data_IF_332925198518
#
_entry.id   IF_332925198518
#
_cell.length_a   1.000
_cell.length_b   1.000
_cell.length_c   1.000
_cell.angle_alpha   90.00
_cell.angle_beta   90.00
_cell.angle_gamma   90.00
#
_symmetry.space_group_name_H-M   'P 1'
#
loop_
_entity.id
_entity.type
_entity.pdbx_description
1 polymer ?
#
# COMPACT_ATOMS: atom_id res chain seq x y z
N UNK A 1 47.81 -26.14 23.09
CA UNK A 1 46.74 -25.09 22.91
C UNK A 1 46.82 -23.89 21.53
N UNK A 2 47.59 -23.64 21.09
CA UNK A 2 47.56 -22.61 20.18
C UNK A 2 47.38 -23.39 19.01
N UNK A 3 47.56 -24.61 18.91
CA UNK A 3 47.42 -25.27 17.43
C UNK A 3 45.73 -25.47 17.27
N UNK A 4 44.94 -25.50 18.11
CA UNK A 4 43.39 -26.01 17.87
C UNK A 4 42.43 -24.65 17.82
N UNK A 5 43.37 -23.67 18.17
CA UNK A 5 42.37 -22.57 17.70
C UNK A 5 42.41 -22.22 16.28
N UNK A 6 43.53 -22.71 15.31
CA UNK A 6 43.02 -22.54 14.12
C UNK A 6 42.03 -23.64 12.99
N UNK A 7 42.19 -24.37 13.60
CA UNK A 7 40.85 -25.79 13.68
C UNK A 7 40.07 -25.29 13.27
N UNK A 8 39.36 -24.47 14.80
CA UNK A 8 37.94 -24.42 14.74
C UNK A 8 37.15 -23.74 14.03
N UNK A 9 37.75 -22.56 13.71
CA UNK A 9 36.95 -21.34 12.40
C UNK A 9 36.69 -21.70 11.46
N UNK A 10 37.60 -22.80 10.94
CA UNK A 10 37.47 -23.19 9.40
C UNK A 10 36.13 -24.20 9.02
N UNK A 11 36.10 -25.39 10.16
CA UNK A 11 34.84 -26.25 9.98
C UNK A 11 33.60 -25.47 11.10
N UNK A 12 33.25 -24.39 11.22
CA UNK A 12 32.68 -23.87 12.26
C UNK A 12 31.99 -23.19 10.94
N UNK A 13 32.40 -22.66 9.67
CA UNK A 13 32.02 -21.85 8.49
C UNK A 13 31.76 -22.80 7.40
N UNK A 14 32.05 -24.15 7.42
CA UNK A 14 31.83 -25.48 6.52
C UNK A 14 30.28 -25.96 7.27
N UNK A 15 30.46 -25.76 8.51
CA UNK A 15 29.59 -26.57 8.85
C UNK A 15 28.01 -25.86 9.24
N UNK A 16 27.98 -24.57 8.98
CA UNK A 16 27.15 -23.62 9.21
C UNK A 16 26.65 -23.43 7.58
N UNK A 17 27.45 -23.32 6.27
CA UNK A 17 27.05 -23.77 5.00
C UNK A 17 26.58 -25.08 4.78
N UNK A 18 27.01 -25.97 5.40
CA UNK A 18 26.97 -27.65 4.93
C UNK A 18 24.77 -27.74 6.32
N UNK A 19 25.19 -26.60 7.04
CA UNK A 19 23.54 -26.72 8.04
C UNK A 19 22.81 -25.73 6.99
N UNK A 20 23.18 -24.73 6.22
CA UNK A 20 21.82 -24.10 5.31
C UNK A 20 22.18 -24.73 4.31
N UNK A 21 23.21 -25.07 3.68
CA UNK A 21 22.70 -26.31 2.49
C UNK A 21 22.14 -27.73 3.17
N UNK A 22 22.41 -27.63 4.02
CA UNK A 22 21.40 -28.80 4.85
C UNK A 22 19.79 -28.81 4.77
N UNK A 23 19.42 -27.65 5.68
CA UNK A 23 18.29 -27.32 5.65
C UNK A 23 17.57 -26.71 4.55
N UNK A 24 18.27 -26.46 3.30
CA UNK A 24 17.57 -26.19 1.85
C UNK A 24 17.50 -27.25 1.34
N UNK A 25 18.53 -28.62 1.19
CA UNK A 25 18.22 -29.91 0.66
C UNK A 25 17.34 -30.90 1.63
N UNK A 26 16.93 -30.26 2.44
CA UNK A 26 15.89 -30.71 3.20
C UNK A 26 14.51 -30.09 3.16
N UNK A 27 14.40 -28.56 2.53
CA UNK A 27 13.17 -28.10 2.56
C UNK A 27 12.75 -28.00 0.91
N UNK A 28 13.57 -28.00 0.22
CA UNK A 28 13.65 -28.09 -1.65
C UNK A 28 12.68 -29.36 -1.79
N UNK A 29 13.42 -30.75 -1.73
CA UNK A 29 12.90 -31.77 -2.45
C UNK A 29 11.56 -32.40 -1.46
N UNK A 30 11.20 -33.05 -2.08
CA UNK A 30 9.78 -33.82 -1.69
C UNK A 30 9.49 -34.71 -0.77
N UNK A 31 10.70 -34.54 -0.18
CA UNK A 31 11.55 -35.99 0.96
C UNK A 31 11.07 -35.76 2.51
N UNK A 32 11.36 -34.73 2.57
CA UNK A 32 11.48 -34.32 3.91
C UNK A 32 10.34 -33.20 4.55
N UNK A 33 9.48 -32.98 4.03
CA UNK A 33 8.19 -32.04 4.75
C UNK A 33 6.72 -33.20 4.17
N UNK A 34 6.05 -33.32 5.53
CA UNK A 34 5.08 -34.56 5.74
C UNK A 34 4.05 -33.47 4.65
N UNK A 35 3.29 -34.14 3.83
CA UNK A 35 2.06 -33.35 2.83
C UNK A 35 2.77 -32.42 1.71
N UNK A 36 4.14 -32.68 1.39
CA UNK A 36 4.73 -31.53 0.23
C UNK A 36 5.06 -32.65 -0.81
N UNK A 37 5.22 -33.53 -1.59
CA UNK A 37 5.48 -34.95 -2.12
C UNK A 37 6.00 -34.08 -3.26
N UNK A 38 5.92 -33.14 -3.71
CA UNK A 38 6.57 -32.97 -4.91
C UNK A 38 7.54 -31.56 -4.47
N UNK A 39 7.96 -31.42 -3.27
CA UNK A 39 8.78 -30.69 -3.04
C UNK A 39 8.30 -29.15 -2.95
N UNK A 40 8.33 -28.20 -1.65
CA UNK A 40 7.70 -26.98 -1.47
C UNK A 40 8.20 -26.03 -2.72
N UNK A 41 9.14 -25.88 -3.39
CA UNK A 41 9.28 -24.75 -4.28
C UNK A 41 8.46 -25.40 -5.91
N UNK A 42 8.87 -27.00 -5.78
CA UNK A 42 7.98 -27.13 -6.84
C UNK A 42 6.07 -26.71 -6.99
N UNK A 43 5.67 -27.22 -5.98
CA UNK A 43 4.45 -27.29 -5.24
C UNK A 43 4.51 -25.69 -5.74
N UNK A 44 4.96 -24.56 -5.35
CA UNK A 44 4.89 -23.14 -5.68
C UNK A 44 4.51 -23.04 -6.78
N UNK A 45 6.05 -23.55 -7.45
CA UNK A 45 5.77 -22.34 -8.85
C UNK A 45 4.42 -23.26 -9.55
N UNK A 46 4.16 -24.46 -9.44
CA UNK A 46 3.48 -25.63 -10.41
C UNK A 46 1.42 -24.80 -10.10
N UNK A 47 1.70 -24.17 -8.34
CA UNK A 47 0.13 -23.63 -7.84
C UNK A 47 -0.25 -22.58 -8.83
N UNK A 48 -1.57 -22.35 -9.12
CA UNK A 48 -2.47 -21.46 -9.88
C UNK A 48 -2.03 -19.90 -8.72
N UNK A 49 -1.74 -20.09 -7.69
CA UNK A 49 -1.75 -19.26 -6.61
C UNK A 49 -0.51 -18.71 -6.81
N UNK A 50 0.88 -19.03 -6.97
CA UNK A 50 2.03 -18.66 -6.89
C UNK A 50 1.89 -18.04 -9.04
N UNK A 51 1.45 -18.35 -10.05
CA UNK A 51 1.25 -17.63 -11.29
C UNK A 51 0.28 -16.59 -10.84
N UNK A 52 -0.82 -16.88 -11.01
CA UNK A 52 -1.57 -15.60 -10.63
C UNK A 52 -0.86 -13.93 -9.89
N UNK A 53 -0.83 -14.57 -8.53
CA UNK A 53 0.21 -13.58 -7.78
C UNK A 53 1.35 -13.12 -8.95
N UNK A 54 2.25 -14.10 -9.42
CA UNK A 54 3.12 -13.49 -10.58
C UNK A 54 2.81 -12.50 -11.71
N UNK A 55 1.61 -12.86 -12.09
CA UNK A 55 1.10 -11.97 -13.15
C UNK A 55 0.08 -10.61 -12.73
N UNK A 56 -0.30 -11.20 -10.99
CA UNK A 56 -0.38 -9.63 -10.31
C UNK A 56 0.69 -8.60 -10.17
N UNK A 57 1.75 -9.37 -9.82
CA UNK A 57 2.65 -8.54 -9.79
C UNK A 57 3.27 -7.68 -11.18
N UNK A 58 3.51 -8.46 -11.68
CA UNK A 58 3.86 -8.13 -13.11
C UNK A 58 2.82 -6.83 -13.51
N UNK A 59 1.80 -7.11 -13.50
CA UNK A 59 0.47 -5.54 -13.95
C UNK A 59 0.80 -4.73 -13.11
N UNK A 60 0.96 -4.70 -11.78
CA UNK A 60 1.30 -3.77 -10.79
C UNK A 60 2.86 -3.21 -11.10
N UNK A 61 3.65 -3.94 -11.81
CA UNK A 61 4.88 -3.06 -12.14
C UNK A 61 4.78 -2.31 -13.05
N UNK A 62 3.91 -3.03 -14.19
CA UNK A 62 3.80 -1.88 -15.42
C UNK A 62 2.81 -0.77 -15.17
N UNK A 63 1.86 -0.84 -14.60
CA UNK A 63 1.17 0.06 -13.88
C UNK A 63 1.92 1.52 -13.44
N UNK A 64 3.14 0.37 -12.39
CA UNK A 64 3.73 1.48 -11.83
C UNK A 64 4.77 1.89 -12.51
N UNK A 65 5.54 1.45 -13.75
CA UNK A 65 5.69 2.24 -15.27
C UNK A 65 5.08 2.92 -15.84
N UNK A 66 3.94 3.17 -15.57
CA UNK A 66 2.95 4.53 -16.53
C UNK A 66 3.38 5.33 -15.64
N UNK A 67 3.29 5.42 -14.16
CA UNK A 67 3.41 6.69 -13.32
C UNK A 67 4.94 6.78 -13.56
N UNK A 68 6.03 6.24 -13.09
CA UNK A 68 7.54 6.37 -13.54
C UNK A 68 7.32 7.65 -14.63
N UNK A 69 6.65 6.87 -16.00
CA UNK A 69 7.16 7.48 -17.32
C UNK A 69 6.16 9.01 -17.32
N UNK A 70 4.82 9.17 -16.90
CA UNK A 70 4.37 9.67 -16.22
C UNK A 70 5.01 11.26 -15.50
N UNK A 71 5.82 11.03 -14.57
CA UNK A 71 6.49 11.74 -13.52
C UNK A 71 8.33 11.27 -13.24
N UNK A 72 8.87 11.29 -14.06
CA UNK A 72 9.83 10.79 -14.50
C UNK A 72 11.23 11.44 -13.54
N UNK A 73 10.70 12.57 -12.97
CA UNK A 73 11.48 13.54 -12.07
C UNK A 73 11.49 13.61 -10.71
N UNK A 74 10.34 13.57 -10.20
CA UNK A 74 9.74 13.98 -8.92
C UNK A 74 9.34 12.47 -8.43
N UNK A 75 8.78 11.90 -8.96
CA UNK A 75 8.03 10.64 -8.80
C UNK A 75 6.22 11.73 -8.44
N UNK A 76 5.80 10.47 -8.45
CA UNK A 76 3.80 10.81 -8.26
C UNK A 76 3.98 11.48 -6.65
N UNK A 77 5.14 11.82 -5.64
CA UNK A 77 4.67 12.07 -4.44
C UNK A 77 4.72 10.98 -3.22
N UNK A 78 5.07 11.13 -2.49
CA UNK A 78 5.31 10.24 -1.31
C UNK A 78 3.72 9.91 -0.65
N UNK A 79 3.87 8.62 -0.80
CA UNK A 79 2.41 8.41 -0.20
C UNK A 79 1.57 8.53 -1.21
N UNK A 80 1.51 8.97 -2.52
CA UNK A 80 0.42 9.08 -3.42
C UNK A 80 -0.11 7.84 -4.17
N UNK A 81 0.74 6.82 -3.93
CA UNK A 81 1.08 5.74 -4.65
C UNK A 81 -0.68 4.69 -4.74
N UNK A 82 -1.16 4.53 -3.73
CA UNK A 82 -2.24 3.77 -3.05
C UNK A 82 -3.36 4.63 -3.44
N UNK A 83 -3.18 6.27 -3.98
CA UNK A 83 -4.64 6.96 -4.70
C UNK A 83 -4.71 7.07 -5.83
N UNK A 84 -3.23 6.43 -6.49
CA UNK A 84 -3.12 7.12 -8.30
C UNK A 84 -2.92 5.67 -8.83
N UNK A 85 -3.17 4.69 -8.35
CA UNK A 85 -2.74 3.17 -8.71
C UNK A 85 -4.06 2.98 -9.72
N UNK A 86 -4.99 3.56 -8.96
CA UNK A 86 -7.13 3.10 -9.60
C UNK A 86 -6.94 3.45 -11.00
N UNK A 87 -6.13 4.99 -10.95
CA UNK A 87 -6.05 5.66 -12.56
C UNK A 87 -5.15 5.19 -13.30
N UNK A 88 -4.03 4.87 -12.87
CA UNK A 88 -3.03 4.29 -14.11
C UNK A 88 -3.25 3.02 -14.13
N UNK A 89 -3.63 2.30 -13.30
CA UNK A 89 -4.84 0.59 -13.92
C UNK A 89 -5.60 0.67 -15.01
N UNK A 90 -6.65 1.48 -14.79
CA UNK A 90 -7.46 2.23 -15.60
C UNK A 90 -6.71 2.17 -17.15
N UNK A 91 -5.97 3.08 -17.35
CA UNK A 91 -4.73 3.83 -18.41
C UNK A 91 -4.10 2.12 -19.09
N UNK A 92 -4.16 1.42 -18.17
CA UNK A 92 -3.20 0.01 -19.05
C UNK A 92 -4.17 -0.97 -19.49
N UNK A 93 -5.43 -0.84 -19.07
CA UNK A 93 -6.31 -1.55 -19.45
C UNK A 93 -6.87 -1.15 -20.73
N UNK A 94 -7.07 0.35 -20.88
CA UNK A 94 -7.01 0.46 -22.29
C UNK A 94 -6.25 0.09 -23.26
N UNK A 95 -5.11 0.28 -22.99
CA UNK A 95 -3.66 -0.14 -23.89
C UNK A 95 -3.82 -1.77 -24.35
N UNK A 96 -4.91 -2.73 -23.57
CA UNK A 96 -4.74 -4.25 -23.16
C UNK A 96 -6.02 -4.65 -24.56
N UNK A 97 -6.85 -3.72 -24.67
CA UNK A 97 -8.37 -3.74 -25.67
C UNK A 97 -8.91 -5.55 -25.06
N UNK A 98 -8.63 -5.91 -23.28
CA UNK A 98 -8.82 -7.34 -23.15
C UNK A 98 -10.11 -6.87 -22.12
N UNK A 99 -11.11 -7.75 -22.28
CA UNK A 99 -12.19 -7.49 -21.27
C UNK A 99 -11.94 -7.69 -20.20
N UNK A 100 -12.46 -6.91 -18.99
CA UNK A 100 -12.51 -7.24 -17.36
C UNK A 100 -13.63 -8.03 -16.98
N UNK A 101 -13.39 -8.67 -15.90
CA UNK A 101 -14.78 -9.74 -15.22
C UNK A 101 -15.58 -9.28 -14.32
N UNK A 102 -14.94 -7.86 -14.03
CA UNK A 102 -15.17 -7.51 -12.39
C UNK A 102 -15.38 -5.98 -12.65
N UNK A 103 -16.59 -5.05 -12.14
CA UNK A 103 -16.56 -3.87 -12.54
C UNK A 103 -15.51 -3.14 -11.17
N UNK A 104 -14.61 -3.61 -10.63
CA UNK A 104 -13.67 -2.82 -10.09
C UNK A 104 -12.42 -3.51 -9.54
N UNK A 105 -11.13 -2.21 -10.23
CA UNK A 105 -10.20 -2.48 -9.73
C UNK A 105 -9.81 -2.50 -8.42
N UNK A 106 -9.08 -3.83 -8.06
CA UNK A 106 -8.64 -3.95 -6.63
C UNK A 106 -7.69 -2.72 -6.34
N UNK A 107 -7.74 -2.00 -5.28
CA UNK A 107 -6.55 -1.20 -4.77
C UNK A 107 -5.48 -1.65 -4.29
N UNK A 108 -4.34 -1.50 -5.28
CA UNK A 108 -2.89 -1.92 -4.53
C UNK A 108 -2.26 -0.80 -3.96
N UNK A 109 -2.17 -0.91 -2.84
CA UNK A 109 -1.76 0.13 -2.02
C UNK A 109 0.21 -0.08 -2.07
N UNK A 110 0.98 -0.93 -2.77
CA UNK A 110 1.80 -0.89 -3.16
C UNK A 110 2.78 -1.85 -3.80
N UNK A 111 3.51 -1.53 -4.17
CA UNK A 111 4.04 -2.11 -5.60
C UNK A 111 4.82 -3.54 -5.75
N UNK A 112 4.72 -4.07 -3.97
CA UNK A 112 5.62 -4.94 -3.69
C UNK A 112 7.50 -4.75 -4.05
N UNK A 113 7.64 -3.77 -4.03
CA UNK A 113 8.93 -3.97 -4.14
C UNK A 113 9.28 -2.48 -3.76
N UNK A 114 10.16 -2.25 -2.82
CA UNK A 114 10.31 -0.81 -2.09
C UNK A 114 11.25 0.23 -3.23
N UNK A 115 12.17 -0.67 -3.60
CA UNK A 115 12.90 0.23 -4.87
C UNK A 115 12.29 0.71 -5.66
N UNK A 116 10.80 -0.04 -6.77
CA UNK A 116 10.25 0.57 -7.26
C UNK A 116 9.07 1.36 -6.89
N UNK A 117 8.89 1.41 -5.33
CA UNK A 117 8.17 2.35 -5.03
C UNK A 117 9.08 3.59 -4.39
N UNK A 118 10.07 3.48 -4.23
CA UNK A 118 10.70 4.68 -4.12
C UNK A 118 10.84 5.39 -5.49
N UNK A 119 11.02 4.97 -6.26
CA UNK A 119 11.01 5.46 -7.78
C UNK A 119 9.98 6.12 -8.13
N UNK A 120 8.49 5.21 -7.88
CA UNK A 120 7.73 6.10 -8.33
C UNK A 120 6.84 7.15 -7.41
N UNK A 121 7.17 6.89 -6.38
CA UNK A 121 6.43 8.33 -5.34
C UNK A 121 7.97 9.38 -5.42
N UNK A 122 8.94 8.81 -5.57
CA UNK A 122 9.84 9.82 -5.35
C UNK A 122 11.14 10.09 -6.79
N UNK A 123 10.68 9.79 -7.33
CA UNK A 123 11.57 9.87 -8.97
C UNK A 123 13.00 9.01 -8.39
N UNK A 124 14.25 9.52 -9.20
CA UNK A 124 15.61 9.05 -9.52
C UNK A 124 16.12 9.51 -8.41
N UNK A 125 15.75 10.68 -7.98
CA UNK A 125 16.70 11.41 -6.90
C UNK A 125 16.31 11.07 -5.21
N UNK A 126 15.21 10.30 -5.14
CA UNK A 126 14.91 9.76 -3.99
C UNK A 126 15.12 8.14 -3.79
N UNK A 127 14.94 7.30 -5.34
CA UNK A 127 15.86 5.84 -5.38
C UNK A 127 17.33 6.18 -5.14
N UNK A 128 18.35 7.24 -5.55
CA UNK A 128 19.56 7.18 -5.48
C UNK A 128 20.06 7.64 -3.80
N UNK A 129 19.05 8.12 -3.34
CA UNK A 129 19.36 8.53 -1.58
C UNK A 129 19.20 6.68 -1.23
N UNK A 130 18.01 6.21 -1.58
CA UNK A 130 17.62 5.22 -1.03
C UNK A 130 18.79 4.04 -1.47
N UNK A 131 19.25 3.97 -2.42
CA UNK A 131 19.83 3.06 -2.89
C UNK A 131 21.31 3.30 -2.52
N UNK A 132 22.11 4.59 -2.13
CA UNK A 132 23.14 4.51 -1.50
C UNK A 132 22.87 5.00 0.29
N UNK A 133 21.60 5.06 1.00
CA UNK A 133 22.05 4.33 1.85
C UNK A 133 22.09 3.00 2.29
N UNK A 134 21.24 2.04 1.27
CA UNK A 134 21.79 0.55 1.19
C UNK A 134 22.83 -0.14 1.30
N UNK A 135 23.83 0.55 -0.04
CA UNK A 135 25.00 0.24 -0.71
C UNK A 135 25.99 0.91 0.38
N UNK A 136 25.78 2.46 1.65
CA UNK A 136 26.55 2.51 2.79
C UNK A 136 26.44 1.64 3.73
N UNK A 137 25.02 1.48 4.39
CA UNK A 137 24.89 0.11 4.88
C UNK A 137 25.60 -1.05 4.63
N UNK A 138 25.63 -1.57 3.60
CA UNK A 138 26.31 -3.11 3.21
C UNK A 138 28.07 -2.42 3.27
N UNK A 139 28.54 -1.54 2.63
CA UNK A 139 30.17 -1.10 3.00
C UNK A 139 30.17 -0.93 4.12
N UNK A 140 29.56 -0.35 5.08
CA UNK A 140 29.87 0.03 6.53
C UNK A 140 30.00 -2.07 7.54
N UNK A 141 29.13 -2.32 7.18
CA UNK A 141 29.21 -3.97 7.82
C UNK A 141 30.70 -4.45 6.90
N UNK A 142 31.11 -4.36 5.69
CA UNK A 142 32.30 -5.08 5.06
C UNK A 142 33.40 -4.25 5.91
N UNK A 143 33.47 -3.00 6.20
CA UNK A 143 35.03 -2.36 6.90
C UNK A 143 34.76 -2.85 8.39
N UNK A 144 33.70 -3.17 8.84
CA UNK A 144 33.60 -3.94 10.21
C UNK A 144 34.10 -5.04 10.62
N UNK A 145 33.76 -5.79 9.67
CA UNK A 145 34.26 -6.66 9.75
C UNK A 145 35.73 -7.44 9.27
N UNK A 146 36.37 -6.11 8.64
CA UNK A 146 37.78 -6.15 8.17
C UNK A 146 38.66 -5.57 9.42
N UNK A 147 38.17 -4.83 10.41
CA UNK A 147 38.45 -4.55 11.74
C UNK A 147 38.32 -4.43 13.17
N UNK A 148 36.96 -5.62 12.83
CA UNK A 148 36.85 -6.34 14.39
C UNK A 148 37.78 -6.71 14.85
N UNK A 149 38.17 -6.88 16.30
CA UNK A 149 38.91 -7.15 17.37
C UNK A 149 39.00 -8.23 17.90
N UNK A 150 37.67 -9.11 17.53
CA UNK A 150 37.52 -10.24 18.34
C UNK A 150 36.74 -11.23 17.73
N UNK A 151 36.85 -12.28 17.96
CA UNK A 151 35.26 -13.47 16.99
C UNK A 151 34.33 -13.25 17.34
N UNK A 152 34.06 -12.58 19.04
CA UNK A 152 32.90 -12.42 19.00
C UNK A 152 31.93 -10.97 18.72
N UNK A 153 32.89 -9.91 18.24
CA UNK A 153 32.47 -8.97 17.62
C UNK A 153 32.04 -8.85 16.35
N UNK A 154 33.04 -10.19 15.82
CA UNK A 154 33.26 -10.61 14.33
C UNK A 154 31.47 -11.29 14.35
N UNK A 155 31.56 -12.10 15.45
CA UNK A 155 29.93 -12.91 14.51
C UNK A 155 28.63 -11.69 14.80
N UNK A 156 28.63 -10.92 16.08
CA UNK A 156 27.79 -9.66 16.42
C UNK A 156 27.50 -9.28 14.73
N UNK A 157 28.91 -8.67 13.94
CA UNK A 157 28.69 -7.45 13.19
C UNK A 157 28.20 -8.19 11.51
N UNK A 158 28.29 -9.88 11.97
CA UNK A 158 27.87 -10.70 10.78
C UNK A 158 26.58 -10.81 10.93
N UNK A 159 26.00 -11.16 12.15
CA UNK A 159 24.30 -11.36 12.40
C UNK A 159 23.67 -10.00 12.19
N UNK A 160 24.18 -8.75 12.54
CA UNK A 160 23.20 -7.94 12.31
C UNK A 160 23.62 -7.00 10.38
N UNK A 161 24.67 -7.44 10.35
CA UNK A 161 24.76 -7.30 8.74
C UNK A 161 23.98 -8.33 8.05
N UNK A 162 23.93 -9.52 7.88
CA UNK A 162 23.13 -10.67 7.51
C UNK A 162 21.51 -10.32 7.83
N UNK A 163 21.49 -10.13 9.12
CA UNK A 163 19.72 -9.20 9.05
C UNK A 163 19.72 -8.56 8.20
N UNK A 164 19.96 -7.06 8.45
CA UNK A 164 20.40 -5.95 6.76
C UNK A 164 20.04 -6.51 5.54
N UNK A 165 20.92 -7.40 5.25
CA UNK A 165 21.22 -7.93 4.17
C UNK A 165 19.81 -8.95 3.68
N UNK A 166 19.08 -9.93 4.74
CA UNK A 166 17.99 -10.57 4.36
C UNK A 166 16.85 -9.54 3.97
N UNK A 167 16.83 -8.29 4.59
CA UNK A 167 15.52 -7.24 4.92
C UNK A 167 15.40 -6.48 3.23
N UNK A 168 16.68 -5.88 3.26
CA UNK A 168 17.21 -5.33 1.91
C UNK A 168 16.92 -6.65 0.39
N UNK A 169 17.23 -8.26 0.70
CA UNK A 169 17.01 -8.92 -0.19
C UNK A 169 15.24 -8.76 -0.36
N UNK A 170 14.43 -8.62 1.03
CA UNK A 170 13.18 -8.89 1.22
C UNK A 170 12.28 -7.95 -0.05
N UNK A 171 13.12 -6.44 0.81
CA UNK A 171 12.79 -5.39 -0.44
C UNK A 171 12.48 -5.52 -1.75
N UNK A 172 13.83 -6.21 -2.60
CA UNK A 172 13.47 -6.48 -3.55
C UNK A 172 12.24 -7.13 -4.58
N UNK A 173 11.93 -7.97 -3.41
CA UNK A 173 10.06 -8.80 -4.26
C UNK A 173 8.92 -8.29 -3.57
N UNK A 174 9.31 -7.64 -2.32
CA UNK A 174 7.92 -7.00 -1.33
C UNK A 174 8.38 -5.76 -0.98
N UNK A 175 7.77 -4.89 0.14
CA UNK A 175 7.67 -3.99 1.20
C UNK A 175 8.18 -3.72 2.21
N UNK A 176 8.97 -5.10 2.95
CA UNK A 176 9.15 -4.86 4.53
C UNK A 176 9.82 -3.42 4.93
N UNK A 177 9.83 -2.12 4.54
CA UNK A 177 10.41 -0.80 5.04
C UNK A 177 8.98 -0.70 5.11
N UNK A 178 8.16 -0.67 4.81
CA UNK A 178 6.91 -0.19 4.87
C UNK A 178 5.90 -1.03 6.04
N UNK A 179 6.18 -2.14 6.45
CA UNK A 179 6.11 -2.41 7.86
C UNK A 179 6.19 -1.66 9.11
N UNK A 180 6.10 -1.89 10.03
CA UNK A 180 6.63 -0.93 11.48
C UNK A 180 7.62 -2.45 11.98
N UNK A 181 7.56 -3.37 11.58
CA UNK A 181 8.31 -4.44 12.72
C UNK A 181 9.76 -4.55 11.88
N UNK A 182 9.42 -4.99 10.42
CA UNK A 182 10.93 -4.98 9.60
C UNK A 182 11.70 -3.67 9.45
N UNK A 183 10.89 -2.49 9.05
CA UNK A 183 11.46 -1.54 9.24
C UNK A 183 12.00 -1.14 10.81
N UNK A 184 11.28 -1.22 11.88
CA UNK A 184 12.36 -0.93 13.25
C UNK A 184 13.08 -1.89 13.20
N UNK A 185 13.24 -2.99 12.86
CA UNK A 185 14.80 -3.96 12.83
C UNK A 185 15.71 -3.90 12.33
N UNK A 186 15.20 -3.25 10.58
CA UNK A 186 16.22 -2.40 10.15
C UNK A 186 17.11 -1.46 10.37
N UNK A 187 16.39 -0.53 11.39
CA UNK A 187 16.87 0.82 12.01
C UNK A 187 17.81 -0.04 13.08
N UNK A 188 17.32 -1.28 14.26
CA UNK A 188 17.76 -1.66 15.24
C UNK A 188 19.23 -2.12 14.03
N UNK A 189 19.59 -2.83 13.35
CA UNK A 189 20.38 -3.58 13.01
C UNK A 189 21.80 -2.40 12.14
N UNK A 190 20.97 -1.41 11.68
CA UNK A 190 21.67 -0.51 11.13
C UNK A 190 22.61 0.53 12.76
N UNK A 191 21.87 0.61 13.44
CA UNK A 191 22.19 1.42 14.83
C UNK A 191 23.10 0.39 15.48
N UNK A 192 23.14 -0.52 15.47
CA UNK A 192 23.90 -1.87 15.97
C UNK A 192 25.51 -1.61 15.56
N UNK A 193 25.47 -1.48 13.97
CA UNK A 193 26.28 -1.48 13.12
C UNK A 193 27.36 -0.20 13.42
N UNK A 194 26.21 0.82 13.41
CA UNK A 194 26.56 2.18 13.71
C UNK A 194 27.25 2.66 15.18
N UNK A 195 26.66 1.94 16.48
CA UNK A 195 27.44 1.84 17.75
C UNK A 195 28.66 1.34 17.62
N UNK A 196 28.78 0.17 16.94
CA UNK A 196 30.45 -0.67 16.58
C UNK A 196 31.13 -0.01 16.02
N UNK A 197 30.32 1.21 15.61
CA UNK A 197 31.42 2.30 14.51
C UNK A 197 32.00 3.33 15.22
N UNK A 198 31.84 3.80 16.10
CA UNK A 198 32.11 4.58 16.87
C UNK A 198 33.35 4.32 17.94
N UNK A 199 33.47 3.12 18.11
CA UNK A 199 34.48 2.19 18.62
C UNK A 199 34.90 2.88 19.63
N UNK A 200 34.52 3.08 21.40
CA UNK A 200 35.12 3.20 22.12
C UNK A 200 35.27 4.92 22.23
N UNK A 201 35.64 5.83 21.16
CA UNK A 201 35.68 6.73 21.50
C UNK A 201 34.38 7.70 22.20
N UNK A 202 34.53 8.19 23.47
CA UNK A 202 34.14 9.30 24.04
C UNK A 202 33.43 9.76 23.09
N UNK A 203 32.05 9.63 23.25
CA UNK A 203 30.94 10.21 22.39
C UNK A 203 31.04 11.51 22.55
N UNK A 204 31.25 12.42 21.91
CA UNK A 204 31.04 14.10 22.13
C UNK A 204 29.60 14.49 22.70
N UNK A 205 29.65 15.00 23.77
CA UNK A 205 29.16 15.20 24.74
C UNK A 205 27.40 16.11 23.75
N UNK A 206 27.08 15.29 23.69
CA UNK A 206 25.63 16.03 22.23
C UNK A 206 25.43 17.18 23.47
N UNK A 207 24.96 18.28 21.83
CA UNK A 207 24.59 19.53 22.06
C UNK A 207 23.58 19.46 23.12
N UNK A 208 23.66 20.23 24.20
CA UNK A 208 22.17 20.67 24.87
C UNK A 208 21.34 20.94 24.15
N UNK A 209 21.74 21.72 22.91
CA UNK A 209 20.40 22.34 22.52
C UNK A 209 19.79 21.39 21.33
N UNK A 210 20.59 19.96 21.16
CA UNK A 210 19.98 18.91 20.34
C UNK A 210 18.95 18.02 21.35
N UNK A 211 19.14 18.09 22.41
CA UNK A 211 18.34 16.76 23.83
C UNK A 211 16.90 18.02 23.84
N UNK A 212 17.18 19.59 24.27
CA UNK A 212 16.25 20.35 24.46
C UNK A 212 15.16 20.40 22.70
N UNK A 213 15.70 20.19 21.81
CA UNK A 213 15.20 20.03 20.81
C UNK A 213 14.24 19.14 20.34
N UNK A 214 14.84 17.70 21.02
CA UNK A 214 13.93 16.55 20.81
C UNK A 214 13.21 16.32 21.69
N UNK A 215 13.10 16.71 23.05
CA UNK A 215 11.84 16.59 23.77
C UNK A 215 10.63 17.17 23.48
N UNK A 216 10.54 18.71 22.34
CA UNK A 216 9.03 18.97 22.47
C UNK A 216 8.56 18.21 21.01
N UNK A 217 9.92 17.70 20.28
CA UNK A 217 9.93 17.28 18.77
C UNK A 217 9.36 15.63 19.35
N UNK A 218 9.64 15.33 20.20
CA UNK A 218 8.92 13.69 20.16
C UNK A 218 7.41 14.06 21.27
N UNK A 219 7.00 15.11 21.91
CA UNK A 219 5.93 15.50 22.37
C UNK A 219 5.20 15.72 21.27
N UNK A 220 5.56 16.68 20.46
CA UNK A 220 5.04 17.00 19.29
C UNK A 220 4.07 15.66 18.42
N UNK A 221 5.00 14.87 18.27
CA UNK A 221 4.71 13.77 17.80
C UNK A 221 3.64 12.57 18.61
N UNK A 222 3.82 12.77 19.85
CA UNK A 222 3.08 11.88 20.77
C UNK A 222 1.79 12.71 20.41
N UNK A 223 1.44 14.07 20.47
CA UNK A 223 0.19 14.89 20.20
C UNK A 223 -0.37 14.07 19.06
N UNK A 224 0.08 14.63 18.12
CA UNK A 224 -0.27 14.37 16.52
C UNK A 224 -0.40 12.55 16.31
N UNK A 225 0.27 11.84 17.18
CA UNK A 225 0.19 10.46 17.03
C UNK A 225 -1.12 10.24 17.44
N UNK A 226 -1.80 11.02 19.03
CA UNK A 226 -2.75 10.89 19.39
C UNK A 226 -3.87 11.30 18.78
N UNK A 227 -4.00 12.38 18.50
CA UNK A 227 -5.03 13.14 17.38
C UNK A 227 -5.55 12.18 16.26
N UNK A 228 -4.44 11.85 15.23
CA UNK A 228 -4.27 10.52 14.07
C UNK A 228 -5.04 9.64 14.76
N UNK A 229 -4.94 8.52 15.50
CA UNK A 229 -5.08 7.71 16.30
C UNK A 229 -6.85 7.89 16.62
N UNK A 230 -7.20 9.07 17.48
CA UNK A 230 -8.79 9.69 17.92
C UNK A 230 -9.25 9.38 16.59
N UNK A 231 -9.21 10.43 15.14
CA UNK A 231 -9.57 10.78 14.57
C UNK A 231 -9.70 9.19 13.42
N UNK A 232 -9.15 8.34 13.25
CA UNK A 232 -9.15 6.80 12.67
C UNK A 232 -9.88 6.07 13.57
N UNK A 233 -9.86 6.05 14.88
CA UNK A 233 -10.62 5.55 15.71
C UNK A 233 -12.40 5.81 15.45
N UNK A 234 -12.48 6.84 15.01
CA UNK A 234 -13.87 7.98 15.21
C UNK A 234 -14.28 7.55 13.59
N UNK A 235 -13.41 7.83 12.76
CA UNK A 235 -13.49 7.27 11.25
C UNK A 235 -14.11 5.74 11.36
N UNK A 236 -13.51 5.15 11.63
CA UNK A 236 -13.57 3.26 11.74
C UNK A 236 -15.29 3.03 12.41
N UNK A 237 -15.20 3.78 13.57
CA UNK A 237 -16.91 3.34 14.27
C UNK A 237 -17.88 4.24 14.06
N UNK A 238 -18.12 5.82 12.91
CA UNK A 238 -18.66 6.65 12.43
C UNK A 238 -19.02 4.95 10.91
N UNK A 239 -18.19 4.91 10.45
CA UNK A 239 -17.94 3.88 9.31
C UNK A 239 -19.09 2.66 9.37
N UNK A 240 -18.52 1.76 10.82
CA UNK A 240 -19.07 0.67 11.76
C UNK A 240 -20.88 0.91 11.77
N UNK A 241 -20.85 1.82 12.60
CA UNK A 241 -22.25 2.81 12.90
C UNK A 241 -23.11 2.76 11.81
N UNK A 242 -22.71 3.52 10.48
CA UNK A 242 -23.38 3.59 9.97
C UNK A 242 -23.92 2.32 8.93
N UNK A 243 -22.80 1.42 8.67
CA UNK A 243 -23.13 0.22 8.02
C UNK A 243 -24.40 -0.77 9.02
N UNK A 244 -24.20 -0.52 10.41
CA UNK A 244 -25.04 -1.32 10.85
C UNK A 244 -26.64 -0.89 11.28
N UNK A 245 -26.66 0.24 10.77
CA UNK A 245 -27.99 1.21 10.92
C UNK A 245 -28.60 0.88 9.64
N UNK A 246 -27.73 0.63 8.08
CA UNK A 246 -28.20 0.43 6.95
C UNK A 246 -28.31 -1.38 6.88
N UNK A 247 -28.61 -2.08 8.04
CA UNK A 247 -28.80 -3.46 7.92
C UNK A 247 -30.18 -3.74 9.09
N UNK A 248 -30.55 -2.39 9.77
CA UNK A 248 -31.50 -2.29 10.68
C UNK A 248 -33.21 -2.34 9.82
N UNK A 249 -34.38 -2.79 10.39
CA UNK A 249 -35.42 -3.24 9.34
C UNK A 249 -36.20 -2.12 10.18
N UNK A 250 -36.32 -2.02 11.38
CA UNK A 250 -37.01 -0.47 12.00
C UNK A 250 -36.44 0.59 11.90
N UNK A 251 -37.15 1.15 11.20
CA UNK A 251 -36.78 3.04 10.81
C UNK A 251 -36.41 3.86 12.12
N UNK A 252 -36.70 4.22 13.12
CA UNK A 252 -36.44 4.79 13.98
C UNK A 252 -35.32 4.46 14.97
N UNK A 253 -34.94 3.07 14.66
CA UNK A 253 -33.74 2.44 15.19
C UNK A 253 -32.78 2.92 14.36
N UNK A 254 -33.24 3.21 12.93
CA UNK A 254 -31.87 3.17 11.76
C UNK A 254 -31.92 4.70 11.68
N UNK A 255 -32.94 5.40 11.67
CA UNK A 255 -32.59 7.01 12.21
C UNK A 255 -31.51 7.10 13.69
N UNK A 256 -32.06 6.67 14.30
CA UNK A 256 -31.20 6.95 15.76
C UNK A 256 -29.72 7.09 15.20
N UNK A 257 -29.22 5.57 14.87
CA UNK A 257 -27.84 5.09 14.53
C UNK A 257 -27.40 5.86 13.70
N UNK A 258 -28.10 7.09 12.30
CA UNK A 258 -28.06 6.94 11.27
C UNK A 258 -27.37 8.44 12.02
N UNK A 259 -27.98 9.29 12.75
CA UNK A 259 -27.79 10.44 13.30
C UNK A 259 -26.41 10.42 14.44
N UNK A 260 -26.45 9.12 15.13
CA UNK A 260 -25.12 8.87 16.23
C UNK A 260 -24.03 8.59 14.93
N UNK A 261 -24.00 7.96 13.65
CA UNK A 261 -22.49 8.10 12.86
C UNK A 261 -22.79 9.30 12.27
N UNK A 262 -23.42 10.27 12.26
CA UNK A 262 -23.12 11.51 11.29
C UNK A 262 -22.69 12.12 12.80
N UNK A 263 -22.96 12.48 13.60
CA UNK A 263 -22.40 12.94 15.24
C UNK A 263 -20.70 12.71 15.04
N UNK A 264 -20.43 11.21 14.89
CA UNK A 264 -19.04 11.03 15.43
C UNK A 264 -18.09 11.48 13.79
N UNK A 265 -18.73 11.43 12.61
CA UNK A 265 -17.82 11.73 11.30
C UNK A 265 -17.99 13.09 11.29
N UNK A 266 -18.91 13.93 12.28
CA UNK A 266 -18.77 15.53 12.45
C UNK A 266 -17.95 16.22 12.99
N UNK A 267 -17.54 15.18 14.16
CA UNK A 267 -16.42 15.58 15.43
C UNK A 267 -15.03 15.47 14.91
N UNK A 268 -14.92 14.50 13.67
CA UNK A 268 -13.68 14.64 12.98
C UNK A 268 -13.01 16.12 12.72
N UNK A 269 -11.94 16.94 13.32
CA UNK A 269 -11.39 17.95 13.05
C UNK A 269 -10.27 17.72 12.29
N UNK A 270 -9.52 16.98 12.26
CA UNK A 270 -8.44 17.27 11.25
C UNK A 270 -8.38 16.47 9.98
N UNK A 271 -7.70 17.24 9.02
CA UNK A 271 -8.14 17.01 7.51
C UNK A 271 -6.45 16.27 7.36
N UNK A 272 -6.64 14.91 7.87
CA UNK A 272 -5.48 13.58 6.90
C UNK A 272 -6.11 13.50 5.72
N UNK A 273 -5.27 13.25 4.69
CA UNK A 273 -5.55 12.43 3.38
C UNK A 273 -6.98 11.65 3.17
N UNK A 274 -7.36 11.05 4.35
CA UNK A 274 -8.13 10.08 4.60
C UNK A 274 -9.52 10.84 4.91
N UNK A 275 -9.49 11.90 4.83
CA UNK A 275 -10.62 12.91 5.08
C UNK A 275 -12.19 12.79 4.03
N UNK A 276 -11.34 12.26 2.64
CA UNK A 276 -12.56 11.82 1.54
C UNK A 276 -13.71 10.61 2.24
N UNK A 277 -12.54 9.77 2.57
CA UNK A 277 -13.58 8.89 3.04
C UNK A 277 -14.79 8.85 4.46
N UNK A 278 -14.44 10.18 5.33
CA UNK A 278 -15.60 10.62 5.72
C UNK A 278 -16.16 11.14 5.04
N UNK A 279 -15.88 12.02 4.35
CA UNK A 279 -17.25 12.96 3.67
C UNK A 279 -18.40 11.85 2.65
N UNK A 280 -17.40 10.91 2.27
CA UNK A 280 -18.34 9.76 1.46
C UNK A 280 -19.17 9.23 2.04
N UNK A 281 -18.53 8.92 3.57
CA UNK A 281 -19.39 8.05 4.32
C UNK A 281 -20.46 9.18 4.80
N UNK A 282 -20.47 9.98 5.15
CA UNK A 282 -21.19 11.50 5.73
C UNK A 282 -22.74 11.19 4.72
N UNK A 283 -21.83 11.60 3.30
CA UNK A 283 -22.73 10.97 1.70
C UNK A 283 -24.34 9.98 1.89
N UNK A 284 -23.41 9.00 2.27
CA UNK A 284 -24.47 7.84 2.23
C UNK A 284 -25.36 8.07 3.55
N UNK A 285 -24.54 8.29 4.82
CA UNK A 285 -25.68 8.64 5.76
C UNK A 285 -26.65 9.83 5.24
N UNK A 286 -26.37 10.69 5.15
CA UNK A 286 -27.28 11.78 4.66
C UNK A 286 -28.47 11.23 3.78
N UNK A 287 -28.21 10.67 2.95
CA UNK A 287 -28.60 9.67 1.93
C UNK A 287 -29.81 8.59 2.65
N UNK A 288 -29.25 7.96 3.71
CA UNK A 288 -30.00 6.88 4.38
C UNK A 288 -31.27 7.75 5.17
N UNK A 289 -30.89 9.32 5.63
CA UNK A 289 -31.23 9.98 6.33
C UNK A 289 -32.47 10.69 5.56
N UNK A 290 -32.70 10.86 4.38
CA UNK A 290 -33.58 11.27 3.26
C UNK A 290 -33.33 12.70 3.40
N UNK A 291 -31.72 12.78 3.37
CA UNK A 291 -31.40 14.27 3.47
C UNK A 291 -30.41 14.55 2.26
N UNK A 292 -31.10 14.82 1.05
CA UNK A 292 -30.43 14.78 -0.51
C UNK A 292 -29.45 16.26 0.08
N UNK A 293 -29.30 17.19 0.22
CA UNK A 293 -28.76 18.26 0.67
C UNK A 293 -27.63 18.23 1.28
N UNK A 294 -27.99 17.62 2.43
CA UNK A 294 -27.00 17.11 3.30
C UNK A 294 -25.75 16.46 2.42
N UNK A 295 -26.14 15.62 1.95
CA UNK A 295 -25.11 14.19 0.63
C UNK A 295 -24.47 15.12 0.25
N UNK A 296 -25.19 15.79 -0.80
CA UNK A 296 -24.69 16.92 -2.10
C UNK A 296 -23.81 17.24 -1.72
N UNK A 297 -23.50 18.73 -0.35
CA UNK A 297 -22.80 19.21 0.75
C UNK A 297 -21.16 18.12 1.10
N UNK A 298 -21.57 16.88 1.57
CA UNK A 298 -20.46 16.15 1.76
C UNK A 298 -20.04 15.45 0.22
N UNK A 299 -20.23 14.81 -0.85
CA UNK A 299 -20.13 15.04 -1.96
C UNK A 299 -19.04 15.62 -2.73
N UNK A 300 -19.01 17.04 -2.56
CA UNK A 300 -18.54 18.62 -2.85
C UNK A 300 -17.46 18.32 -2.19
N UNK A 301 -17.45 18.20 -0.80
CA UNK A 301 -16.33 18.49 0.23
C UNK A 301 -15.38 17.50 -0.22
N UNK A 302 -16.16 16.02 -0.91
CA UNK A 302 -14.96 14.93 -0.98
C UNK A 302 -14.35 14.81 -2.30
N UNK A 303 -15.32 15.68 -3.11
CA UNK A 303 -14.31 15.97 -4.52
C UNK A 303 -13.53 16.91 -4.27
N UNK A 304 -12.79 17.81 -3.71
CA UNK A 304 -12.15 18.63 -3.32
C UNK A 304 -10.81 17.79 -3.00
N UNK A 305 -10.91 16.60 -2.36
CA UNK A 305 -9.53 15.59 -2.28
C UNK A 305 -8.82 15.06 -3.03
N UNK A 306 -9.74 13.94 -4.08
CA UNK A 306 -9.27 13.04 -4.69
C UNK A 306 -10.44 12.63 -5.75
N UNK A 307 -9.98 12.33 -7.23
CA UNK A 307 -11.09 11.58 -8.32
C UNK A 307 -10.46 10.22 -7.85
N UNK A 308 -11.67 9.44 -7.40
CA UNK A 308 -11.81 7.90 -7.54
C UNK A 308 -12.63 7.00 -7.28
N UNK A 309 -12.24 5.78 -7.40
CA UNK A 309 -14.08 5.01 -7.85
C UNK A 309 -14.80 5.23 -6.71
N UNK A 310 -14.54 4.96 -5.70
CA UNK A 310 -15.37 5.62 -4.35
C UNK A 310 -15.92 6.91 -4.64
N UNK A 311 -15.70 7.66 -5.11
CA UNK A 311 -16.16 9.20 -5.06
C UNK A 311 -17.30 9.15 -6.33
N UNK A 312 -16.93 8.33 -7.72
CA UNK A 312 -18.06 8.24 -8.68
C UNK A 312 -19.14 7.26 -8.44
N UNK A 313 -18.53 6.08 -7.45
CA UNK A 313 -19.77 4.85 -6.36
C UNK A 313 -20.71 6.34 -5.94
N UNK A 314 -20.31 7.14 -5.22
CA UNK A 314 -21.10 7.42 -4.42
C UNK A 314 -21.76 9.28 -4.84
N UNK A 315 -21.36 9.66 -5.75
CA UNK A 315 -22.04 10.67 -7.03
C UNK A 315 -23.08 9.41 -7.50
N UNK A 316 -23.16 8.56 -8.43
CA UNK A 316 -23.80 7.47 -8.91
C UNK A 316 -25.27 7.10 -8.01
N UNK A 317 -24.82 6.83 -6.37
CA UNK A 317 -26.06 6.30 -5.40
C UNK A 317 -26.75 7.56 -5.43
N UNK A 318 -25.92 8.87 -5.34
CA UNK A 318 -27.03 9.97 -4.92
C UNK A 318 -27.49 10.54 -6.20
N UNK A 319 -26.99 10.53 -7.21
CA UNK A 319 -27.79 10.75 -8.82
C UNK A 319 -29.09 9.74 -8.85
N UNK A 320 -29.20 8.66 -8.27
CA UNK A 320 -29.82 7.58 -8.17
C UNK A 320 -30.98 7.80 -7.46
N UNK A 321 -31.01 8.72 -5.50
CA UNK A 321 -31.83 8.57 -4.85
C UNK A 321 -32.67 9.82 -5.74
N UNK A 322 -32.05 10.97 -6.13
CA UNK A 322 -32.31 12.02 -6.80
C UNK A 322 -32.90 12.29 -8.13
N UNK A 323 -33.27 10.66 -8.70
CA UNK A 323 -33.55 10.52 -10.44
C UNK A 323 -32.96 11.16 -11.17
N UNK A 324 -31.92 11.29 -10.83
CA UNK A 324 -31.19 12.23 -11.82
C UNK A 324 -30.53 11.66 -12.82
N UNK A 325 -30.51 11.22 -13.94
CA UNK A 325 -29.92 10.28 -15.35
C UNK A 325 -28.52 11.09 -15.61
N UNK A 326 -28.89 12.46 -15.67
CA UNK A 326 -27.73 13.37 -15.43
C UNK A 326 -26.46 12.87 -15.11
N UNK A 327 -26.88 12.90 -13.69
CA UNK A 327 -25.74 12.65 -12.48
C UNK A 327 -25.37 11.41 -12.39
N UNK A 328 -26.38 10.25 -12.75
CA UNK A 328 -25.30 8.50 -12.64
C UNK A 328 -24.85 8.80 -14.26
N UNK A 329 -25.18 9.13 -14.97
CA UNK A 329 -24.28 9.14 -16.13
C UNK A 329 -22.71 9.62 -16.01
N UNK A 330 -22.26 10.99 -15.80
CA UNK A 330 -21.35 12.32 -15.40
C UNK A 330 -20.34 10.74 -13.90
N UNK A 331 -21.25 10.09 -13.21
CA UNK A 331 -20.78 9.18 -12.19
C UNK A 331 -19.91 8.31 -13.18
N UNK A 332 -21.08 7.09 -14.14
CA UNK A 332 -20.61 6.16 -14.57
C UNK A 332 -19.44 6.75 -15.61
N UNK A 333 -19.66 7.67 -16.72
CA UNK A 333 -18.36 8.26 -17.28
C UNK A 333 -17.01 8.28 -16.15
N UNK A 334 -17.30 8.84 -15.39
CA UNK A 334 -16.42 9.08 -14.23
C UNK A 334 -15.44 7.53 -13.24
N UNK A 335 -16.42 6.31 -13.59
CA UNK A 335 -16.28 5.13 -13.40
C UNK A 335 -15.54 4.47 -14.55
N UNK A 336 -15.63 4.29 -15.68
CA UNK A 336 -15.26 3.77 -17.19
C UNK A 336 -13.67 4.26 -16.99
N UNK A 337 -13.27 5.30 -16.56
CA UNK A 337 -11.83 5.87 -16.59
C UNK A 337 -10.72 4.97 -15.82
N UNK A 338 -11.69 4.09 -14.56
CA UNK A 338 -11.13 2.95 -14.09
C UNK A 338 -10.55 1.62 -14.25
N UNK A 339 -11.53 1.50 -15.46
CA UNK A 339 -11.90 0.46 -15.32
C UNK A 339 -12.99 0.52 -16.78
N UNK A 340 -11.81 0.69 -17.80
CA UNK A 340 -12.18 0.87 -19.76
C UNK A 340 -12.59 -0.38 -20.02
N UNK A 341 -12.30 -1.30 -19.68
CA UNK A 341 -12.73 -2.68 -20.41
C UNK A 341 -14.03 -3.49 -20.02
N UNK A 342 -14.50 -3.17 -18.54
CA UNK A 342 -15.97 -3.55 -18.34
C UNK A 342 -17.24 -3.53 -18.63
N UNK A 343 -17.63 -4.08 -19.29
CA UNK A 343 -19.13 -3.81 -20.28
C UNK A 343 -19.72 -3.51 -19.37
N UNK A 344 -20.37 -3.77 -18.11
CA UNK A 344 -21.30 -3.23 -17.75
C UNK A 344 -21.40 -1.50 -17.15
N UNK A 345 -20.08 -0.69 -17.18
CA UNK A 345 -20.42 0.39 -17.39
C UNK A 345 -20.57 1.45 -18.65
N UNK A 346 -20.31 0.68 -19.78
CA UNK A 346 -21.01 0.60 -20.90
C UNK A 346 -22.20 0.40 -21.68
N UNK A 347 -22.46 -0.90 -21.01
CA UNK A 347 -23.87 -0.82 -21.14
C UNK A 347 -25.30 0.25 -20.20
N UNK A 348 -24.75 0.36 -18.93
CA UNK A 348 -25.35 1.57 -18.30
C UNK A 348 -25.63 2.86 -18.71
N UNK A 349 -24.38 3.23 -19.64
CA UNK A 349 -24.10 4.95 -20.14
C UNK A 349 -24.45 4.77 -21.00
N UNK A 350 -24.20 3.97 -21.60
CA UNK A 350 -25.70 3.91 -23.02
C UNK A 350 -27.15 3.64 -22.85
N UNK A 351 -27.71 3.07 -21.95
CA UNK A 351 -29.51 3.04 -21.37
C UNK A 351 -29.31 4.76 -21.01
N UNK A 352 -28.55 5.44 -20.42
CA UNK A 352 -28.53 6.39 -19.97
C UNK A 352 -28.66 7.28 -20.99
N UNK A 353 -27.96 7.34 -21.79
CA UNK A 353 -27.48 8.21 -23.02
C UNK A 353 -28.95 7.96 -23.69
N UNK A 354 -29.27 6.86 -23.72
CA UNK A 354 -30.68 7.15 -24.38
C UNK A 354 -31.69 7.35 -23.88
N UNK A 355 -32.03 7.35 -22.65
CA UNK A 355 -32.80 8.11 -21.83
C UNK A 355 -32.75 9.96 -21.90
N UNK A 356 -31.55 10.54 -22.36
CA UNK A 356 -31.08 11.88 -22.05
C UNK A 356 -31.11 11.72 -24.03
N UNK A 357 -31.80 11.07 -24.72
CA UNK A 357 -31.88 11.76 -26.26
C UNK A 357 -30.76 11.74 -27.32
N UNK A 358 -29.89 11.18 -26.45
CA UNK A 358 -28.58 11.17 -27.69
C UNK A 358 -27.94 9.58 -28.27
N UNK A 359 -28.24 9.51 -29.06
CA UNK A 359 -28.62 8.71 -29.57
C UNK A 359 -27.03 8.05 -30.53
N UNK A 360 -26.27 9.21 -30.80
CA UNK A 360 -24.66 9.07 -31.41
C UNK A 360 -24.09 7.91 -30.42
N UNK A 361 -24.21 9.17 -28.77
CA UNK A 361 -23.04 8.25 -27.63
C UNK A 361 -23.73 7.44 -27.29
N UNK A 362 -24.49 7.09 -27.38
CA UNK A 362 -25.69 6.08 -26.46
C UNK A 362 -25.01 4.62 -27.54
N UNK A 363 -25.22 4.87 -29.30
CA UNK A 363 -24.40 3.62 -30.16
C UNK A 363 -22.96 3.32 -29.87
N UNK A 364 -22.44 4.41 -29.58
CA UNK A 364 -21.25 4.38 -29.62
C UNK A 364 -21.00 3.51 -27.78
N UNK A 365 -21.86 3.64 -26.98
CA UNK A 365 -21.46 2.82 -25.27
C UNK A 365 -21.65 1.89 -25.40
N UNK A 366 -23.14 1.53 -27.08
CA UNK A 366 -23.57 -0.24 -26.56
C UNK A 366 -22.26 -0.78 -27.84
N UNK A 367 -21.59 -0.77 -28.69
CA UNK A 367 -20.43 -1.03 -29.23
C UNK A 367 -19.41 -1.42 -28.42
N UNK A 368 -18.86 -0.54 -27.50
CA UNK A 368 -17.85 -0.94 -26.57
C UNK A 368 -18.49 -2.03 -25.48
N UNK A 369 -20.17 -1.71 -24.85
CA UNK A 369 -20.54 -3.06 -23.96
C UNK A 369 -20.26 -4.27 -25.10
N UNK A 370 -20.64 -4.57 -26.46
CA UNK A 370 -20.31 -5.70 -26.87
C UNK A 370 -18.98 -6.38 -26.97
N UNK A 371 -18.16 -5.21 -27.29
CA UNK A 371 -16.82 -5.35 -27.27
C UNK A 371 -16.05 -6.07 -26.27
N UNK A 372 -16.67 -5.95 -25.03
CA UNK A 372 -16.02 -5.91 -23.35
C UNK A 372 -16.34 -6.94 -23.00
N UNK A 373 -17.80 -7.91 -23.84
CA UNK A 373 -18.42 -8.85 -22.85
C UNK A 373 -17.30 -9.94 -22.72
N UNK A 374 -17.12 -10.51 -21.65
CA UNK A 374 -16.76 -11.57 -21.05
C UNK A 374 -17.49 -12.70 -21.61
#
# INVERSE_FOLDING_TARGET
WLRLRRFEKGWLGVLMVAGLVGVWTWLLPGWGIPNHPRGLVQEAVSSPRWKGGFGARQFIWRTTGLMVKDHPIRGIGWGHYYFLHAAYQGALYSSTDKPHDRPTVGQVPQVHSDPLQVLAESGPLGSIAFLWLGFAAFGMGLVRVSRSRSPDETGLIWALWTGLGLIAFHSAVDFPLRQPQPALLAAFFLSGLSVLAIGGKKAKRESPVLRYAMVPLGLLFVILGTIGLRDQVALKTGFETSLAAMRLPQVDLREERLNRATEILEGIQYPLPETQDRWLYLSRVRLGLNDPDGALAALEEARKYRHNLALYQAWREYGQAIRSPKVVLDSVLGMIRYNPNWAGYHQEAAELWKLLGNETENNRQEELAKKFKV
#
